data_IF_602311632289
#
_entry.id   IF_602311632289
#
_cell.length_a   1.000
_cell.length_b   1.000
_cell.length_c   1.000
_cell.angle_alpha   90.00
_cell.angle_beta   90.00
_cell.angle_gamma   90.00
#
_symmetry.space_group_name_H-M   'P 1'
#
loop_
_entity.id
_entity.type
_entity.pdbx_description
1 polymer ?
#
# COMPACT_ATOMS: atom_id res chain seq x y z
N UNK A 1 24.68 4.82 8.65
CA UNK A 1 23.94 6.38 8.33
C UNK A 1 24.35 7.38 9.01
N UNK A 2 24.08 8.62 8.87
CA UNK A 2 24.31 10.17 9.71
C UNK A 2 22.96 9.94 11.01
N UNK A 3 22.97 10.70 12.08
CA UNK A 3 21.86 11.03 12.96
C UNK A 3 20.79 11.74 11.77
N UNK A 4 21.16 12.82 10.45
CA UNK A 4 20.53 13.33 9.73
C UNK A 4 19.22 12.41 8.56
N UNK A 5 20.80 11.71 8.32
CA UNK A 5 20.12 10.60 7.58
C UNK A 5 18.88 9.60 7.99
N UNK A 6 19.54 9.06 9.19
CA UNK A 6 18.76 8.06 9.68
C UNK A 6 16.91 9.31 10.16
N UNK A 7 17.68 10.44 10.60
CA UNK A 7 16.21 11.24 10.49
C UNK A 7 15.38 11.30 9.25
N UNK A 8 15.95 11.68 8.61
CA UNK A 8 15.11 11.84 7.31
C UNK A 8 14.55 11.05 6.82
N UNK A 9 15.17 9.25 7.14
CA UNK A 9 14.60 7.93 6.54
C UNK A 9 13.80 8.00 7.27
N UNK A 10 13.77 7.43 8.91
CA UNK A 10 12.34 7.58 9.52
C UNK A 10 11.27 8.14 9.47
N UNK A 11 11.32 9.54 8.91
CA UNK A 11 10.55 10.68 8.67
C UNK A 11 9.64 10.60 7.65
N UNK A 12 10.33 10.19 6.46
CA UNK A 12 9.69 9.56 5.37
C UNK A 12 9.42 8.58 5.49
N UNK A 13 9.90 6.94 5.79
CA UNK A 13 9.07 5.75 6.04
C UNK A 13 7.76 6.39 6.83
N UNK A 14 7.79 6.93 7.95
CA UNK A 14 6.39 7.17 8.44
C UNK A 14 5.55 7.54 7.74
N UNK A 15 5.72 8.67 7.31
CA UNK A 15 4.62 9.39 5.87
C UNK A 15 4.12 7.83 5.09
N UNK A 16 5.08 7.59 4.60
CA UNK A 16 4.24 6.48 3.46
C UNK A 16 3.68 5.01 4.35
N UNK A 17 4.12 5.02 6.01
CA UNK A 17 3.49 3.97 6.30
C UNK A 17 2.68 4.70 6.95
N UNK A 18 2.25 6.21 7.02
CA UNK A 18 0.27 6.54 7.50
C UNK A 18 -0.22 6.45 6.15
N UNK A 19 0.43 6.59 5.32
CA UNK A 19 -0.27 6.57 3.99
C UNK A 19 -0.91 5.21 3.78
N UNK A 20 0.09 4.05 3.57
CA UNK A 20 -0.41 2.89 3.81
C UNK A 20 -1.43 2.53 4.64
N UNK A 21 -1.43 2.89 5.62
CA UNK A 21 -2.27 2.51 6.53
C UNK A 21 -3.81 3.18 6.12
N UNK A 22 -3.91 4.24 5.50
CA UNK A 22 -4.78 4.69 5.14
C UNK A 22 -5.50 3.80 3.66
N UNK A 23 -4.62 2.72 3.57
CA UNK A 23 -5.27 1.97 2.12
C UNK A 23 -5.36 1.04 2.84
N UNK A 24 -4.47 0.28 3.60
CA UNK A 24 -4.88 -1.20 4.08
C UNK A 24 -6.10 -1.24 5.34
N UNK A 25 -6.00 -0.15 5.96
CA UNK A 25 -6.99 -0.33 7.02
C UNK A 25 -8.88 -1.13 6.95
N UNK A 26 -9.16 -0.41 5.74
CA UNK A 26 -10.03 -0.91 4.88
C UNK A 26 -10.45 -2.51 4.40
N UNK A 27 -8.91 -2.85 4.08
CA UNK A 27 -9.08 -4.39 3.02
C UNK A 27 -9.61 -5.09 3.60
N UNK A 28 -9.58 -5.47 4.97
CA UNK A 28 -10.27 -6.72 5.45
C UNK A 28 -11.79 -6.36 5.70
N UNK A 29 -12.38 -5.27 5.68
CA UNK A 29 -13.77 -5.47 5.72
C UNK A 29 -14.61 -4.57 4.85
N UNK A 30 -13.61 -4.20 4.10
CA UNK A 30 -14.53 -2.92 3.09
C UNK A 30 -15.70 -3.90 2.00
N UNK A 31 -15.01 -5.15 1.73
CA UNK A 31 -16.45 -6.24 0.89
C UNK A 31 -17.54 -6.13 1.65
N UNK A 32 -17.61 -6.66 3.25
CA UNK A 32 -18.96 -6.80 3.92
C UNK A 32 -19.76 -5.56 3.75
N UNK A 33 -18.71 -4.36 4.78
CA UNK A 33 -19.52 -2.93 4.28
C UNK A 33 -20.10 -2.62 3.56
N UNK A 34 -19.80 -3.26 2.53
CA UNK A 34 -20.35 -2.38 0.73
C UNK A 34 -21.29 -3.48 0.64
N UNK A 35 -21.49 -4.88 0.94
CA UNK A 35 -22.97 -5.45 0.99
C UNK A 35 -24.04 -4.35 1.85
N UNK A 36 -23.94 -3.93 3.21
CA UNK A 36 -24.74 -3.40 4.02
C UNK A 36 -25.11 -1.63 3.14
N UNK A 37 -24.73 -1.06 2.18
CA UNK A 37 -24.58 -0.16 1.15
C UNK A 37 -25.83 0.28 0.65
N UNK A 38 -26.95 0.95 0.73
CA UNK A 38 -28.05 1.08 0.50
C UNK A 38 -28.27 0.65 -1.12
N UNK A 39 -27.73 1.27 -2.27
CA UNK A 39 -27.27 0.77 -3.82
C UNK A 39 -27.15 -1.01 -4.11
N UNK A 40 -26.73 -1.92 -2.62
CA UNK A 40 -26.51 -3.33 -2.94
C UNK A 40 -25.23 -3.28 -4.13
N UNK A 41 -24.53 -2.88 -3.85
CA UNK A 41 -23.22 -3.00 -5.23
C UNK A 41 -22.89 -4.69 -5.45
N UNK A 42 -22.58 -4.30 -6.92
CA UNK A 42 -22.06 -5.59 -7.15
C UNK A 42 -20.82 -5.70 -7.01
N UNK A 43 -20.59 -7.35 -6.96
CA UNK A 43 -19.31 -7.38 -6.65
C UNK A 43 -17.59 -7.03 -7.21
N UNK A 44 -18.25 -6.34 -8.64
CA UNK A 44 -17.64 -5.82 -9.65
C UNK A 44 -17.34 -4.41 -9.31
N UNK A 45 -18.60 -3.80 -8.57
CA UNK A 45 -18.40 -2.23 -8.19
C UNK A 45 -17.61 -2.34 -7.24
N UNK A 46 -17.55 -3.07 -5.93
CA UNK A 46 -16.72 -3.63 -4.78
C UNK A 46 -15.29 -3.55 -4.90
N UNK A 47 -15.07 -4.46 -6.16
CA UNK A 47 -13.63 -4.79 -6.88
C UNK A 47 -13.14 -3.45 -7.57
N UNK A 48 -13.88 -2.56 -8.18
CA UNK A 48 -13.77 -1.06 -9.07
C UNK A 48 -13.39 -0.02 -7.27
N UNK A 49 -14.03 0.10 -6.28
CA UNK A 49 -13.79 0.44 -5.29
C UNK A 49 -12.44 0.46 -4.91
N UNK A 50 -12.11 -0.72 -4.39
CA UNK A 50 -10.68 -1.33 -3.79
C UNK A 50 -9.25 -1.07 -5.07
N UNK A 51 -9.89 -1.39 -6.61
CA UNK A 51 -8.94 -0.83 -7.41
C UNK A 51 -8.49 0.51 -7.54
N UNK A 52 -10.02 1.66 -7.81
CA UNK A 52 -9.64 2.71 -8.12
C UNK A 52 -8.40 3.71 -7.87
N UNK A 53 -8.39 3.18 -6.53
CA UNK A 53 -7.14 4.11 -5.57
C UNK A 53 -5.58 3.38 -6.57
N UNK A 54 -5.57 2.16 -6.96
CA UNK A 54 -4.33 1.61 -7.31
C UNK A 54 -3.99 2.48 -8.85
N UNK A 55 -5.09 2.20 -10.02
CA UNK A 55 -5.49 2.67 -11.21
C UNK A 55 -4.42 4.20 -11.21
N UNK A 56 -5.45 4.68 -10.55
CA UNK A 56 -5.01 6.28 -10.23
C UNK A 56 -3.96 6.73 -10.07
N UNK A 57 -3.23 5.64 -8.85
CA UNK A 57 -2.32 6.22 -8.13
C UNK A 57 -0.73 5.82 -9.48
N UNK A 58 -0.87 4.64 -10.20
CA UNK A 58 -0.28 4.22 -11.18
C UNK A 58 -0.28 4.48 -12.32
N UNK A 59 -1.42 5.56 -12.74
CA UNK A 59 -0.97 6.65 -13.82
C UNK A 59 -0.75 7.75 -13.61
N UNK A 60 -0.63 8.42 -12.28
CA UNK A 60 -0.48 9.65 -11.92
C UNK A 60 0.65 9.08 -11.25
N UNK A 61 1.67 8.59 -10.92
CA UNK A 61 2.81 8.02 -10.45
C UNK A 61 3.92 8.99 -11.10
N UNK A 62 3.88 8.28 -12.61
CA UNK A 62 5.13 9.16 -13.31
C UNK A 62 5.10 10.51 -13.66
N UNK A 63 4.07 11.11 -13.79
CA UNK A 63 3.12 12.65 -13.68
C UNK A 63 3.86 13.50 -12.85
N UNK A 64 3.72 12.59 -11.28
CA UNK A 64 3.78 13.30 -9.98
C UNK A 64 5.34 13.28 -10.24
N UNK A 65 5.85 12.29 -10.30
CA UNK A 65 7.56 11.96 -10.19
C UNK A 65 8.19 12.96 -11.12
N UNK A 66 8.12 13.22 -12.43
CA UNK A 66 8.29 14.14 -13.42
C UNK A 66 8.37 15.96 -12.79
N UNK A 67 6.94 16.23 -12.28
CA UNK A 67 6.36 17.09 -11.99
C UNK A 67 7.53 17.86 -10.59
N UNK A 68 7.56 16.89 -9.54
CA UNK A 68 8.57 16.84 -8.35
C UNK A 68 10.08 17.02 -8.84
N UNK A 69 10.07 16.93 -9.83
CA UNK A 69 11.94 17.39 -10.43
C UNK A 69 11.81 19.27 -11.05
N UNK A 70 10.58 19.22 -11.17
CA UNK A 70 10.52 20.98 -11.81
C UNK A 70 9.96 21.52 -11.01
N UNK A 71 8.95 21.61 -10.08
CA UNK A 71 8.54 22.46 -8.98
C UNK A 71 9.08 22.02 -7.39
N UNK A 72 10.28 20.59 -7.56
CA UNK A 72 10.66 20.51 -6.05
C UNK A 72 9.71 19.60 -5.24
N UNK A 73 10.59 18.96 -4.40
CA UNK A 73 9.94 17.31 -3.77
C UNK A 73 9.14 17.66 -2.80
N UNK A 74 8.96 18.71 -1.70
CA UNK A 74 8.26 18.67 -0.54
C UNK A 74 7.37 19.53 -1.30
N UNK A 75 7.23 20.18 -2.27
CA UNK A 75 5.48 20.99 -2.46
C UNK A 75 5.13 19.98 -3.30
N UNK A 76 5.40 19.41 -4.34
CA UNK A 76 4.29 17.74 -4.84
C UNK A 76 3.85 17.04 -3.55
N UNK A 77 4.98 16.70 -2.47
CA UNK A 77 4.63 15.74 -1.82
C UNK A 77 3.51 16.49 -0.71
N UNK A 78 3.17 17.84 -0.91
CA UNK A 78 2.11 18.63 0.17
C UNK A 78 0.73 18.54 -0.62
N UNK A 79 1.28 18.70 -2.20
CA UNK A 79 -0.29 18.78 -2.78
C UNK A 79 -0.93 17.31 -2.88
N UNK A 80 0.29 16.30 -3.42
CA UNK A 80 -0.46 14.48 -3.22
C UNK A 80 -0.73 14.35 -1.97
N UNK A 81 0.14 14.64 -0.68
CA UNK A 81 -1.19 14.14 0.03
C UNK A 81 -2.51 15.38 1.08
N UNK A 82 -2.14 16.01 0.22
CA UNK A 82 -3.61 17.29 -0.30
C UNK A 82 -4.50 16.94 -0.40
N UNK A 83 -4.63 15.75 -1.93
CA UNK A 83 -5.69 15.26 -2.74
C UNK A 83 -5.71 14.45 -2.05
N UNK A 84 -4.87 13.13 -1.29
CA UNK A 84 -5.74 11.97 -0.51
C UNK A 84 -6.27 12.32 0.38
N UNK A 85 -6.02 13.59 1.42
CA UNK A 85 -7.17 13.62 2.60
C UNK A 85 -7.85 14.38 1.93
N UNK A 86 -8.79 14.86 0.66
CA UNK A 86 -9.80 15.81 0.63
C UNK A 86 -10.22 14.06 0.01
N UNK A 87 -9.74 13.10 -1.00
CA UNK A 87 -10.42 12.38 -1.82
C UNK A 87 -10.41 11.24 -0.05
N UNK A 88 -9.92 11.03 1.21
CA UNK A 88 -10.17 10.63 2.16
C UNK A 88 -11.65 11.35 3.02
N UNK A 89 -11.66 12.60 2.53
CA UNK A 89 -12.99 13.55 3.06
C UNK A 89 -14.18 12.94 2.54
N UNK A 90 -14.24 13.03 0.83
CA UNK A 90 -15.23 12.06 -0.20
C UNK A 90 -15.57 11.07 0.03
N UNK A 91 -14.52 9.69 0.47
CA UNK A 91 -14.62 8.88 0.59
C UNK A 91 -15.65 8.40 1.69
N UNK A 92 -15.44 9.18 2.90
CA UNK A 92 -15.97 9.36 4.48
C UNK A 92 -17.54 10.04 4.40
N UNK A 93 -17.94 10.61 3.06
CA UNK A 93 -19.14 11.17 3.25
C UNK A 93 -19.81 10.72 2.38
N UNK A 94 -19.40 9.73 1.90
CA UNK A 94 -20.22 8.50 0.75
C UNK A 94 -21.29 7.85 1.22
N UNK A 95 -22.29 7.92 0.52
CA UNK A 95 -23.48 7.02 1.02
C UNK A 95 -24.03 6.06 0.23
N UNK A 96 -23.40 5.72 -1.19
CA UNK A 96 -23.07 4.99 -2.05
C UNK A 96 -21.54 4.34 -2.36
N UNK A 97 -21.71 3.14 -3.32
CA UNK A 97 -20.87 3.02 -3.71
C UNK A 97 -19.94 3.44 -4.54
N UNK A 98 -20.60 4.83 -5.83
CA UNK A 98 -19.92 5.08 -6.66
C UNK A 98 -19.26 6.20 -6.28
N UNK A 99 -19.75 7.01 -5.03
CA UNK A 99 -19.45 8.18 -4.28
C UNK A 99 -17.63 7.34 -3.23
N UNK A 100 -17.75 6.41 -3.21
CA UNK A 100 -16.34 6.02 -2.52
C UNK A 100 -15.30 5.42 -3.30
N UNK A 101 -15.97 5.30 -4.42
CA UNK A 101 -15.16 5.25 -6.35
C UNK A 101 -14.78 6.49 -6.24
N UNK A 102 -15.28 7.19 -6.11
CA UNK A 102 -14.47 8.54 -6.30
C UNK A 102 -14.15 8.94 -5.20
N UNK A 103 -14.14 8.58 -4.15
CA UNK A 103 -13.22 9.30 -3.09
C UNK A 103 -12.08 8.22 -3.21
N UNK A 104 -11.81 6.97 -3.07
CA UNK A 104 -10.59 6.09 -3.68
C UNK A 104 -10.34 6.72 -4.87
N UNK A 105 -10.78 7.23 -5.95
CA UNK A 105 -9.50 7.31 -7.39
C UNK A 105 -8.91 8.81 -7.22
N UNK A 106 -9.88 9.95 -6.30
CA UNK A 106 -9.11 11.26 -6.12
C UNK A 106 -8.18 10.70 -4.59
N UNK A 107 -8.13 9.58 -3.69
CA UNK A 107 -6.90 9.35 -2.84
C UNK A 107 -5.88 9.12 -3.41
N UNK A 108 -6.30 8.26 -4.59
CA UNK A 108 -4.78 7.10 -5.61
C UNK A 108 -4.23 8.55 -6.16
N UNK A 109 -4.91 9.49 -7.02
CA UNK A 109 -4.44 10.56 -7.22
C UNK A 109 -3.41 11.31 -6.85
N UNK A 110 -3.47 11.51 -5.77
CA UNK A 110 -2.40 11.78 -4.66
C UNK A 110 -0.99 10.97 -5.07
N UNK A 111 -0.50 10.40 -5.85
CA UNK A 111 0.44 9.99 -6.12
C UNK A 111 1.93 9.91 -5.71
N UNK A 112 1.99 10.39 -4.00
CA UNK A 112 3.28 10.25 -3.71
C UNK A 112 4.91 9.59 -3.70
N UNK A 113 4.35 8.43 -4.27
CA UNK A 113 5.11 7.48 -3.74
C UNK A 113 6.88 7.32 -4.07
N UNK A 114 6.61 8.41 -5.72
CA UNK A 114 7.88 8.07 -6.58
C UNK A 114 8.25 9.27 -5.90
N UNK A 115 7.52 10.81 -5.73
CA UNK A 115 8.01 12.06 -4.74
C UNK A 115 8.89 11.49 -3.84
N UNK A 116 8.73 10.82 -2.70
CA UNK A 116 8.83 10.25 -1.94
C UNK A 116 10.16 9.11 -1.87
N UNK A 117 9.92 8.58 -2.48
CA UNK A 117 11.26 7.67 -2.96
C UNK A 117 12.61 8.67 -3.38
N UNK A 118 12.13 9.41 -4.28
CA UNK A 118 12.99 10.48 -4.64
C UNK A 118 13.62 11.30 -3.67
N UNK A 119 12.89 11.79 -2.96
CA UNK A 119 13.37 12.29 -1.83
C UNK A 119 14.20 11.83 -0.37
N UNK A 120 13.47 10.69 -0.43
CA UNK A 120 14.83 9.67 0.30
C UNK A 120 15.92 9.64 -0.24
N UNK A 121 16.31 9.30 -1.20
CA UNK A 121 17.60 9.57 -2.49
C UNK A 121 17.85 10.83 -2.33
N UNK A 122 17.69 11.63 -2.34
CA UNK A 122 18.21 12.98 -2.24
C UNK A 122 18.88 13.53 -0.86
N UNK A 123 18.37 12.49 0.35
CA UNK A 123 18.58 13.08 1.22
C UNK A 123 19.85 11.72 2.14
N UNK A 124 19.60 10.93 1.63
CA UNK A 124 20.61 9.54 1.32
C UNK A 124 21.79 9.58 0.71
N UNK A 125 22.99 9.29 1.16
CA UNK A 125 24.14 8.67 0.28
C UNK A 125 24.56 7.59 -0.28
N UNK A 126 24.71 7.45 -1.61
CA UNK A 126 24.57 5.94 -1.98
C UNK A 126 24.73 5.15 -1.34
N UNK A 127 26.02 4.84 -0.58
CA UNK A 127 25.94 3.76 0.28
C UNK A 127 25.14 3.28 1.39
N UNK A 128 24.14 4.26 1.77
CA UNK A 128 22.90 4.02 2.52
C UNK A 128 21.37 3.89 2.16
N UNK A 129 22.11 4.36 0.77
CA UNK A 129 20.46 3.87 -0.45
C UNK A 129 19.84 2.65 0.30
N UNK A 130 20.23 1.57 -0.14
CA UNK A 130 19.52 0.53 -0.35
C UNK A 130 18.68 0.13 1.55
N UNK A 131 19.81 0.66 2.33
CA UNK A 131 18.91 0.58 3.70
C UNK A 131 17.89 1.47 4.31
N UNK A 132 18.08 2.59 3.22
CA UNK A 132 17.06 3.45 3.49
C UNK A 132 15.77 2.96 3.09
N UNK A 133 16.14 2.70 1.26
CA UNK A 133 14.31 2.25 0.86
C UNK A 133 14.07 0.59 1.30
N UNK A 134 15.04 -0.08 2.13
CA UNK A 134 14.74 -1.55 2.94
C UNK A 134 13.84 -0.63 4.12
N UNK A 135 14.23 0.57 4.81
CA UNK A 135 13.04 0.60 6.29
C UNK A 135 12.28 1.10 5.80
N UNK A 136 11.59 1.71 4.31
CA UNK A 136 10.63 1.99 3.86
C UNK A 136 9.90 0.84 3.25
N UNK A 137 10.02 -0.23 2.84
CA UNK A 137 9.41 -1.24 2.59
C UNK A 137 9.19 -2.09 3.80
N UNK A 138 9.74 -2.28 4.63
CA UNK A 138 9.89 -2.52 6.16
C UNK A 138 8.43 -1.90 6.97
N UNK A 139 8.77 -0.99 6.53
CA UNK A 139 7.18 0.36 7.17
C UNK A 139 5.99 -0.01 6.28
N UNK A 140 5.86 -0.25 5.05
CA UNK A 140 4.93 -0.89 4.24
C UNK A 140 4.74 -2.43 5.16
N UNK A 141 5.07 -3.63 5.12
CA UNK A 141 5.15 -4.61 5.94
C UNK A 141 4.55 -4.52 6.69
N UNK A 142 4.80 -3.59 7.67
CA UNK A 142 4.34 -3.55 9.39
C UNK A 142 3.15 -2.83 9.44
N UNK A 143 2.75 -1.58 8.28
CA UNK A 143 1.41 -1.02 8.07
C UNK A 143 0.01 -1.88 7.75
N UNK A 144 0.94 -3.13 6.93
CA UNK A 144 -0.26 -4.01 6.68
C UNK A 144 -0.17 -4.88 7.11
N UNK A 145 0.89 -5.57 7.81
CA UNK A 145 0.21 -5.88 9.16
C UNK A 145 -0.80 -5.58 10.54
N UNK A 146 0.13 -4.44 10.85
CA UNK A 146 -1.40 -3.60 11.87
C UNK A 146 -2.23 -3.15 11.49
N UNK A 147 -2.75 -3.33 9.58
CA UNK A 147 -4.11 -3.07 9.36
C UNK A 147 -5.14 -4.48 9.17
N UNK A 148 -4.67 -5.17 9.17
CA UNK A 148 -5.44 -6.20 9.13
C UNK A 148 -5.72 -6.80 10.54
N UNK A 149 -4.80 -6.03 11.53
CA UNK A 149 -5.38 -6.49 13.05
C UNK A 149 -6.43 -5.00 13.27
N UNK A 150 -5.94 -3.88 13.24
CA UNK A 150 -6.93 -2.68 13.28
C UNK A 150 -7.92 -2.58 13.01
N UNK A 151 -8.32 -2.64 11.67
CA UNK A 151 -8.93 -2.20 10.51
C UNK A 151 -10.38 -3.36 11.59
N UNK A 152 -10.74 -4.16 11.63
CA UNK A 152 -11.87 -4.66 12.24
C UNK A 152 -11.80 -3.60 13.70
N UNK A 153 -11.27 -3.59 14.34
CA UNK A 153 -11.44 -3.19 15.62
C UNK A 153 -11.58 -1.73 15.54
N UNK A 154 -10.87 -1.05 14.47
CA UNK A 154 -11.89 0.08 14.49
C UNK A 154 -13.06 0.88 13.41
N UNK A 155 -13.26 -0.30 12.79
CA UNK A 155 -14.55 -0.63 12.53
C UNK A 155 -15.80 -0.24 13.26
N UNK A 156 -15.44 -1.65 14.55
CA UNK A 156 -16.46 -1.33 16.04
C UNK A 156 -16.35 -0.03 16.00
N UNK A 157 -15.83 0.68 16.30
CA UNK A 157 -15.68 2.06 16.88
C UNK A 157 -16.52 2.99 16.04
N UNK A 158 -16.20 3.19 14.56
CA UNK A 158 -15.87 4.28 13.88
C UNK A 158 -16.50 4.03 12.82
N UNK A 159 -17.04 3.04 12.21
CA UNK A 159 -17.41 2.44 11.20
C UNK A 159 -16.60 2.46 9.91
N UNK A 160 -16.14 2.28 9.04
CA UNK A 160 -15.14 2.19 7.25
C UNK A 160 -15.74 3.99 6.99
N UNK A 161 -16.48 4.42 7.19
CA UNK A 161 -16.83 6.15 6.99
C UNK A 161 -15.50 6.63 7.58
N UNK A 162 -15.96 6.24 9.28
CA UNK A 162 -14.77 6.85 10.35
C UNK A 162 -13.37 6.63 9.88
N UNK A 163 -12.72 5.33 9.40
CA UNK A 163 -11.81 5.29 9.14
C UNK A 163 -11.18 5.99 8.03
N UNK A 164 -12.06 5.88 6.82
CA UNK A 164 -11.73 6.71 5.83
C UNK A 164 -11.58 8.63 6.39
N UNK A 165 -12.62 8.82 7.30
CA UNK A 165 -11.75 10.16 8.03
C UNK A 165 -10.75 10.13 8.68
N UNK A 166 -10.36 8.94 9.47
CA UNK A 166 -8.98 8.96 10.44
C UNK A 166 -7.84 9.27 9.17
N UNK A 167 -8.23 8.25 8.43
CA UNK A 167 -6.94 8.55 7.12
C UNK A 167 -6.83 10.13 6.98
N UNK A 168 -7.57 10.88 7.04
CA UNK A 168 -7.68 11.90 6.44
C UNK A 168 -6.80 12.51 7.30
N UNK A 169 -7.59 12.63 8.35
CA UNK A 169 -6.57 13.59 9.48
C UNK A 169 -5.37 12.74 9.67
N UNK A 170 -4.65 11.62 9.80
CA UNK A 170 -3.63 11.19 9.18
C UNK A 170 -2.58 11.70 8.64
N UNK A 171 -3.15 11.83 7.33
CA UNK A 171 -2.23 12.73 6.36
C UNK A 171 -2.01 14.17 6.32
N UNK A 172 -3.22 14.86 7.12
CA UNK A 172 -2.75 16.19 7.49
C UNK A 172 -1.53 16.08 8.32
N UNK A 173 -1.77 14.74 9.49
CA UNK A 173 -0.45 14.98 10.74
C UNK A 173 0.62 14.31 9.57
N UNK A 174 0.86 13.69 8.89
CA UNK A 174 1.89 13.68 7.55
C UNK A 174 2.64 14.99 6.87
N UNK A 175 1.51 15.30 6.60
CA UNK A 175 1.98 16.82 5.67
C UNK A 175 2.70 18.16 7.28
N UNK A 176 1.95 17.80 8.45
CA UNK A 176 2.94 18.56 9.78
C UNK A 176 4.30 18.01 9.85
N UNK A 177 4.41 16.60 9.87
CA UNK A 177 5.37 15.79 9.63
C UNK A 177 6.87 16.28 8.49
N UNK A 178 6.52 16.66 7.23
CA UNK A 178 7.31 17.08 6.16
C UNK A 178 7.33 18.39 6.28
N UNK A 179 6.97 19.13 6.71
CA UNK A 179 7.10 20.33 7.02
C UNK A 179 8.10 20.75 8.45
N UNK A 180 7.86 20.01 9.37
CA UNK A 180 8.31 20.03 10.67
C UNK A 180 9.69 19.58 11.16
N UNK A 181 9.68 18.34 10.27
CA UNK A 181 10.57 17.12 10.61
C UNK A 181 11.61 16.59 9.63
N UNK A 182 11.17 16.85 8.39
CA UNK A 182 12.50 16.47 7.05
C UNK A 182 12.65 17.40 6.75
N UNK A 183 14.26 17.52 6.76
CA UNK A 183 15.10 18.45 6.19
C UNK A 183 14.70 18.98 4.93
N UNK A 184 15.19 19.95 4.65
CA UNK A 184 15.02 20.10 2.82
C UNK A 184 16.31 19.95 2.11
N UNK A 185 16.14 19.35 1.20
CA UNK A 185 17.37 18.91 0.28
C UNK A 185 18.42 20.05 0.07
N UNK A 186 19.45 19.95 -0.16
CA UNK A 186 20.43 21.08 -0.08
C UNK A 186 20.45 21.01 -1.87
N UNK A 187 20.33 19.89 -2.62
CA UNK A 187 20.29 20.02 -3.94
C UNK A 187 19.39 18.68 -4.26
N UNK A 188 18.47 19.45 -5.29
CA UNK A 188 17.82 18.03 -5.95
C UNK A 188 18.91 17.98 -7.22
N UNK A 189 19.63 16.68 -6.38
CA UNK A 189 20.08 16.29 -7.89
C UNK A 189 19.45 14.86 -8.98
N UNK A 190 19.44 15.13 -10.06
CA UNK A 190 18.33 14.15 -11.17
C UNK A 190 19.50 13.18 -11.12
N UNK A 191 18.86 12.02 -10.26
CA UNK A 191 19.24 10.56 -9.70
C UNK A 191 18.94 9.98 -10.71
N UNK A 192 19.21 9.25 -12.04
CA UNK A 192 19.04 8.60 -13.34
C UNK A 192 18.52 7.47 -12.76
N UNK A 193 18.44 6.77 -11.36
CA UNK A 193 18.04 5.40 -11.20
C UNK A 193 16.98 5.52 -10.33
N UNK A 194 16.37 6.82 -9.67
CA UNK A 194 15.18 7.75 -8.89
C UNK A 194 14.39 8.20 -9.71
N UNK A 195 14.58 8.93 -11.33
CA UNK A 195 13.93 9.94 -11.59
C UNK A 195 13.42 9.45 -13.10
N UNK A 196 12.02 9.23 -13.36
CA UNK A 196 11.21 8.96 -13.97
C UNK A 196 11.35 9.69 -15.36
N UNK A 197 12.03 9.10 -16.43
CA UNK A 197 12.85 9.94 -17.12
C UNK A 197 11.80 8.99 -18.14
N UNK A 198 10.66 10.07 -19.37
CA UNK A 198 10.46 9.43 -20.12
C UNK A 198 10.70 8.44 -21.57
N UNK A 199 12.32 8.77 -21.47
CA UNK A 199 13.18 8.40 -22.89
C UNK A 199 13.31 6.84 -22.25
N UNK A 200 13.30 6.24 -20.81
CA UNK A 200 13.92 5.03 -20.58
C UNK A 200 12.63 4.17 -20.35
N UNK A 201 11.30 4.69 -20.36
CA UNK A 201 10.01 4.07 -20.45
C UNK A 201 9.98 2.75 -21.80
N UNK A 202 10.14 3.57 -22.47
CA UNK A 202 10.18 2.52 -23.73
C UNK A 202 11.95 1.74 -23.82
N UNK A 203 12.38 1.79 -23.38
CA UNK A 203 13.48 0.27 -23.23
C UNK A 203 13.29 -0.47 -21.85
N UNK A 204 12.36 0.00 -20.70
CA UNK A 204 11.77 -0.73 -19.86
C UNK A 204 10.92 -1.67 -20.48
N UNK A 205 9.80 -1.03 -21.51
CA UNK A 205 9.09 -1.73 -22.38
C UNK A 205 9.06 -2.90 -22.95
N UNK A 206 10.42 -2.89 -23.60
CA UNK A 206 11.37 -3.71 -24.48
C UNK A 206 11.89 -4.85 -23.54
N UNK A 207 12.18 -4.48 -22.73
CA UNK A 207 13.26 -5.42 -21.76
C UNK A 207 11.72 -6.61 -21.33
N UNK A 208 12.23 -7.91 -21.82
CA UNK A 208 11.42 -8.80 -21.41
C UNK A 208 11.63 -9.41 -19.84
N UNK A 209 12.53 -9.06 -19.68
CA UNK A 209 13.11 -9.75 -18.18
C UNK A 209 12.12 -8.54 -16.85
N UNK A 210 12.48 -7.62 -17.13
CA UNK A 210 11.97 -6.35 -16.72
C UNK A 210 9.92 -6.91 -16.52
N UNK A 211 9.16 -6.89 -17.97
CA UNK A 211 8.30 -7.10 -17.91
C UNK A 211 8.08 -8.98 -17.11
N UNK A 212 8.66 -9.67 -17.43
CA UNK A 212 8.09 -10.95 -16.48
C UNK A 212 7.93 -10.25 -14.66
N UNK A 213 8.94 -9.86 -14.39
CA UNK A 213 9.22 -9.43 -13.38
C UNK A 213 7.70 -8.10 -12.27
N UNK A 214 7.74 -7.64 -13.43
CA UNK A 214 6.47 -6.98 -13.44
C UNK A 214 4.90 -7.55 -13.71
N UNK A 215 4.85 -9.03 -14.76
CA UNK A 215 3.75 -9.55 -14.70
C UNK A 215 4.04 -10.52 -13.38
N UNK A 216 4.91 -11.30 -12.76
CA UNK A 216 5.15 -11.94 -11.55
C UNK A 216 4.41 -10.72 -10.09
N UNK A 217 4.90 -9.88 -10.29
CA UNK A 217 4.50 -8.78 -9.19
C UNK A 217 2.88 -8.41 -9.06
N UNK A 218 2.32 -7.93 -10.92
CA UNK A 218 0.67 -7.65 -10.95
C UNK A 218 0.11 -8.94 -10.38
N UNK A 219 0.55 -10.35 -10.80
CA UNK A 219 -0.28 -11.45 -10.74
C UNK A 219 -0.59 -11.60 -8.92
N UNK A 220 0.61 -11.96 -8.23
CA UNK A 220 0.51 -11.69 -6.88
C UNK A 220 -0.12 -11.15 -6.08
N UNK A 221 -0.34 -9.41 -6.48
CA UNK A 221 -1.37 -8.46 -6.32
C UNK A 221 -2.43 -8.59 -6.18
N UNK A 222 -2.82 -8.99 -7.62
CA UNK A 222 -3.70 -9.21 -8.57
C UNK A 222 -4.99 -10.57 -7.63
N UNK A 223 -3.94 -11.36 -7.11
CA UNK A 223 -4.52 -12.62 -6.06
C UNK A 223 -4.98 -12.17 -4.91
N UNK A 224 -4.03 -11.46 -3.61
CA UNK A 224 -3.95 -10.85 -2.98
C UNK A 224 -5.38 -9.76 -3.01
N UNK A 225 -5.67 -8.99 -3.92
CA UNK A 225 -6.79 -7.75 -3.93
C UNK A 225 -8.26 -9.13 -3.94
N UNK A 226 -7.92 -10.22 -4.72
CA UNK A 226 -8.99 -10.93 -4.64
C UNK A 226 -9.67 -11.65 -3.22
N UNK A 227 -8.59 -11.75 -2.88
CA UNK A 227 -8.72 -12.58 -1.72
C UNK A 227 -9.58 -11.92 -0.79
N UNK A 228 -9.31 -10.57 -0.70
CA UNK A 228 -9.76 -9.52 0.30
C UNK A 228 -10.97 -8.82 -0.09
N UNK A 229 -11.80 -9.29 -1.37
CA UNK A 229 -12.98 -9.12 -1.68
C UNK A 229 -14.05 -10.90 -1.37
N UNK A 230 -13.22 -11.61 -0.81
CA UNK A 230 -14.09 -12.92 -0.81
C UNK A 230 -13.61 -13.41 0.71
N UNK A 231 -12.13 -13.36 1.06
CA UNK A 231 -12.03 -13.77 2.34
C UNK A 231 -12.89 -13.28 3.36
N UNK A 232 -13.07 -12.30 3.67
CA UNK A 232 -13.88 -11.56 4.64
C UNK A 232 -15.22 -12.58 5.00
N UNK A 233 -15.76 -12.62 3.73
CA UNK A 233 -16.92 -13.45 3.34
C UNK A 233 -17.36 -14.92 4.01
N UNK A 234 -16.08 -15.48 3.91
CA UNK A 234 -16.01 -17.02 4.02
C UNK A 234 -15.92 -16.85 5.21
N UNK A 235 -14.97 -15.94 6.26
CA UNK A 235 -14.83 -16.25 7.17
C UNK A 235 -16.05 -15.92 7.89
N UNK A 236 -16.93 -15.06 7.30
CA UNK A 236 -18.28 -14.85 8.03
C UNK A 236 -18.91 -16.01 8.03
N UNK A 237 -19.05 -16.50 7.22
CA UNK A 237 -19.88 -17.68 6.65
C UNK A 237 -19.00 -18.94 7.85
N UNK A 238 -18.41 -19.38 7.79
CA UNK A 238 -17.38 -20.39 8.06
C UNK A 238 -17.67 -20.52 9.89
N UNK A 239 -16.86 -19.44 10.38
CA UNK A 239 -16.50 -18.63 12.13
C UNK A 239 -18.52 -18.55 12.47
N UNK A 240 -19.18 -17.68 11.72
CA UNK A 240 -19.91 -17.04 12.36
C UNK A 240 -19.37 -16.18 12.88
N UNK A 241 -18.25 -15.73 12.98
CA UNK A 241 -17.38 -14.73 13.76
C UNK A 241 -18.16 -13.05 13.03
N UNK A 242 -18.32 -12.32 13.64
CA UNK A 242 -19.14 -10.95 13.17
C UNK A 242 -17.55 -10.34 12.90
N UNK A 243 -17.54 -9.34 11.24
CA UNK A 243 -16.70 -8.70 10.63
C UNK A 243 -15.87 -7.71 11.91
N UNK A 244 -16.20 -7.51 13.01
CA UNK A 244 -15.21 -6.38 13.69
C UNK A 244 -14.63 -7.49 14.95
N UNK A 245 -14.84 -8.83 14.74
CA UNK A 245 -13.69 -10.24 15.13
C UNK A 245 -13.23 -10.84 14.51
N UNK A 246 -13.02 -10.22 13.30
CA UNK A 246 -12.16 -11.16 12.13
C UNK A 246 -10.59 -10.71 12.68
N UNK A 247 -9.94 -10.06 13.71
CA UNK A 247 -9.01 -9.54 13.89
C UNK A 247 -8.31 -10.59 14.83
N UNK A 248 -9.10 -12.05 15.58
CA UNK A 248 -8.77 -13.06 15.97
C UNK A 248 -8.37 -13.71 15.55
N UNK A 249 -8.52 -14.03 14.10
CA UNK A 249 -8.14 -15.12 13.17
C UNK A 249 -7.20 -14.04 12.57
N UNK A 250 -6.78 -12.95 11.80
CA UNK A 250 -6.13 -12.26 10.88
C UNK A 250 -4.76 -12.26 12.38
N UNK A 251 -4.80 -11.46 13.49
CA UNK A 251 -3.83 -11.54 14.42
C UNK A 251 -2.89 -12.97 14.23
N UNK A 252 -3.36 -14.46 14.89
CA UNK A 252 -2.50 -15.58 14.55
C UNK A 252 -1.78 -15.77 13.57
N UNK A 253 -2.54 -15.90 12.47
CA UNK A 253 -2.30 -15.92 11.31
C UNK A 253 -1.06 -14.77 10.56
N UNK A 254 -1.29 -13.14 11.09
CA UNK A 254 -0.13 -12.78 11.11
C UNK A 254 1.24 -12.78 11.94
N UNK A 255 1.12 -13.24 12.95
CA UNK A 255 2.21 -13.05 13.67
C UNK A 255 3.11 -14.73 12.97
N UNK A 256 2.09 -15.77 12.77
CA UNK A 256 2.75 -16.73 12.25
C UNK A 256 3.29 -16.42 10.84
N UNK A 257 2.91 -15.65 10.06
CA UNK A 257 3.49 -15.48 8.86
C UNK A 257 4.70 -14.38 9.00
N UNK A 258 4.87 -13.94 9.45
CA UNK A 258 6.37 -13.20 9.95
C UNK A 258 7.61 -14.32 10.76
N UNK A 259 6.58 -15.28 11.70
CA UNK A 259 7.35 -16.17 12.60
C UNK A 259 8.27 -16.80 11.01
N UNK A 260 7.58 -17.02 9.93
CA UNK A 260 7.96 -18.23 9.20
C UNK A 260 8.85 -17.26 7.92
N UNK A 261 8.03 -16.23 7.72
CA UNK A 261 9.14 -14.88 6.56
C UNK A 261 10.63 -14.59 6.90
N UNK A 262 10.11 -14.24 8.19
CA UNK A 262 11.83 -13.64 8.28
C UNK A 262 12.82 -15.00 8.16
N UNK A 263 13.28 -16.25 8.90
CA UNK A 263 14.55 -17.10 8.44
C UNK A 263 13.96 -17.26 7.30
N UNK A 264 12.59 -17.41 6.44
CA UNK A 264 13.04 -17.53 5.11
C UNK A 264 13.82 -16.75 4.26
N UNK A 265 13.64 -15.10 4.83
CA UNK A 265 14.25 -14.36 3.74
C UNK A 265 15.91 -14.39 4.68
N UNK A 266 16.30 -14.54 5.76
CA UNK A 266 17.52 -14.68 6.09
C UNK A 266 18.47 -15.84 5.40
N UNK A 267 17.44 -17.18 4.99
CA UNK A 267 17.83 -18.07 4.83
C UNK A 267 18.21 -18.06 2.88
N UNK A 268 17.33 -17.21 2.40
CA UNK A 268 17.70 -16.47 0.89
C UNK A 268 18.83 -16.11 0.82
N UNK A 269 19.01 -15.01 1.50
CA UNK A 269 19.85 -13.84 1.69
C UNK A 269 21.38 -14.65 1.60
N UNK A 270 21.69 -15.34 3.09
CA UNK A 270 22.98 -16.40 3.07
C UNK A 270 23.27 -17.09 2.04
N UNK A 271 22.50 -17.63 1.89
CA UNK A 271 22.16 -18.99 0.90
C UNK A 271 22.08 -18.64 -0.58
N UNK A 272 22.45 -17.53 -0.84
CA UNK A 272 22.14 -16.89 -2.41
C UNK A 272 21.09 -17.27 -3.13
N UNK A 273 19.81 -17.91 -2.40
CA UNK A 273 19.31 -18.56 -3.18
C UNK A 273 17.12 -18.00 -2.94
N UNK A 274 17.72 -16.70 -3.24
CA UNK A 274 16.82 -16.01 -3.48
C UNK A 274 15.20 -16.30 -4.83
N UNK A 275 16.10 -17.15 -5.65
CA UNK A 275 14.84 -17.21 -6.66
C UNK A 275 14.30 -18.62 -6.05
N UNK A 276 14.92 -19.37 -5.37
CA UNK A 276 14.47 -20.69 -5.11
C UNK A 276 13.29 -20.41 -3.78
N UNK A 277 14.03 -19.68 -3.29
CA UNK A 277 12.91 -19.44 -1.79
C UNK A 277 11.60 -18.66 -2.56
N UNK A 278 11.45 -17.65 -3.65
CA UNK A 278 10.55 -16.89 -4.43
C UNK A 278 9.77 -18.06 -4.82
N UNK A 279 10.48 -18.42 -5.70
CA UNK A 279 9.28 -19.92 -6.55
C UNK A 279 8.77 -21.05 -5.61
N UNK A 280 9.53 -21.30 -4.15
CA UNK A 280 8.75 -21.81 -3.15
C UNK A 280 7.71 -21.01 -2.69
N UNK A 281 7.48 -19.72 -2.63
CA UNK A 281 6.60 -19.51 -1.83
C UNK A 281 5.12 -18.90 -2.96
N UNK A 282 6.08 -18.74 -3.88
CA UNK A 282 4.58 -18.61 -5.28
C UNK A 282 4.08 -20.23 -5.30
N UNK A 283 4.71 -21.51 -5.00
CA UNK A 283 3.75 -22.80 -4.99
C UNK A 283 3.36 -22.83 -3.95
N UNK A 284 3.55 -21.98 -2.89
CA UNK A 284 2.77 -22.17 -1.15
C UNK A 284 1.15 -21.67 -1.64
N UNK A 285 1.47 -20.56 -2.25
CA UNK A 285 0.75 -19.56 -2.34
C UNK A 285 -0.75 -20.24 -3.24
N UNK A 286 -0.26 -20.62 -4.79
CA UNK A 286 -0.93 -21.62 -5.47
C UNK A 286 -1.99 -23.19 -4.47
N UNK A 287 -0.83 -23.46 -3.88
CA UNK A 287 -1.63 -24.64 -2.84
C UNK A 287 -2.42 -24.09 -2.31
N UNK A 288 -2.65 -22.86 -1.57
CA UNK A 288 -3.43 -22.10 -0.76
C UNK A 288 -4.62 -21.53 -1.41
N UNK A 289 -4.15 -20.96 -2.60
CA UNK A 289 -5.67 -20.61 -3.47
C UNK A 289 -6.08 -22.20 -3.92
N UNK A 290 -5.48 -23.24 -4.36
CA UNK A 290 -6.25 -24.48 -5.05
C UNK A 290 -7.28 -24.94 -3.71
N UNK A 291 -6.74 -25.41 -2.50
CA UNK A 291 -7.39 -25.36 -1.30
C UNK A 291 -8.34 -24.82 -1.04
N UNK A 292 -8.25 -23.74 -0.71
CA UNK A 292 -9.48 -22.60 -0.80
C UNK A 292 -10.59 -22.22 -1.98
N UNK A 293 -10.15 -22.49 -2.92
CA UNK A 293 -11.14 -23.25 -3.90
C UNK A 293 -12.07 -24.05 -3.79
N UNK A 294 -11.45 -25.41 -3.26
CA UNK A 294 -12.20 -26.79 -2.88
C UNK A 294 -12.92 -26.50 -1.73
N UNK A 295 -12.60 -25.88 -0.78
CA UNK A 295 -13.47 -25.34 0.54
C UNK A 295 -14.81 -24.32 0.21
N UNK A 296 -14.99 -23.28 -0.44
CA UNK A 296 -16.01 -22.55 -0.74
C UNK A 296 -17.19 -23.76 -1.31
N UNK A 297 -16.63 -24.93 -2.32
CA UNK A 297 -17.80 -25.72 -2.38
C UNK A 297 -18.41 -26.66 -1.86
N UNK A 298 -18.13 -26.85 -0.60
CA UNK A 298 -18.51 -27.39 0.41
C UNK A 298 -19.25 -26.61 1.42
#
# INVERSE_FOLDING_TARGET
MTPAELRATLSLASIYGLRMLGMFLILPIFAIYASTLPDKPSGFMVGLALGAYGLTQALLQLPFGMASDKYGRKPMIYLGLGIFAVGSMVAALAMNIEGVIIGRAIQGAGAVSAVVTALVADLTRDEHRTKAMATIGGTIGIAFAFSLVAGPILNEWMGVPGIFFLTGVLTLAAIAVVRFVVPDPISSHYHSDASAAPAKLMDVLKNTQLLRLNYGIFALHAAQMAMFVVVPFAINESSHLDVNQHWKIYLPVVLVSFLLMVPGIIYAEKQSKMKQVFVAAIAVMLFAQIMFAFSIHY
#
